data_IF_521249143896
#
_entry.id   IF_521249143896
#
_cell.length_a   1.000
_cell.length_b   1.000
_cell.length_c   1.000
_cell.angle_alpha   90.00
_cell.angle_beta   90.00
_cell.angle_gamma   90.00
#
_symmetry.space_group_name_H-M   'P 1'
#
loop_
_entity.id
_entity.type
_entity.pdbx_description
1 polymer ?
#
# COMPACT_ATOMS: atom_id res chain seq x y z
N UNK A 1 24.78 -9.67 -16.03
CA UNK A 1 24.22 -8.74 -14.77
C UNK A 1 22.37 -8.88 -15.33
N UNK A 2 21.93 -9.75 -14.73
CA UNK A 2 20.29 -10.03 -15.23
C UNK A 2 19.26 -8.86 -14.80
N UNK A 3 19.16 -8.03 -16.02
CA UNK A 3 17.75 -7.28 -15.32
C UNK A 3 16.63 -8.09 -15.65
N UNK A 4 16.53 -8.19 -13.92
CA UNK A 4 14.94 -8.37 -13.49
C UNK A 4 14.19 -6.81 -13.77
N UNK A 5 13.37 -7.68 -15.21
CA UNK A 5 12.02 -6.57 -15.19
C UNK A 5 11.18 -6.44 -14.14
N UNK A 6 11.43 -5.34 -13.27
CA UNK A 6 10.63 -5.08 -12.04
C UNK A 6 9.14 -5.35 -12.57
N UNK A 7 8.55 -5.05 -13.52
CA UNK A 7 7.52 -5.51 -14.24
C UNK A 7 7.00 -6.62 -14.01
N UNK A 8 7.52 -7.79 -14.18
CA UNK A 8 7.46 -9.29 -13.72
C UNK A 8 7.07 -9.77 -12.30
N UNK A 9 7.88 -9.03 -11.69
CA UNK A 9 8.05 -10.02 -9.97
C UNK A 9 6.62 -9.53 -10.05
N UNK A 10 6.34 -10.67 -8.63
CA UNK A 10 4.73 -10.75 -8.19
C UNK A 10 4.69 -9.41 -6.87
N UNK A 11 2.79 -9.01 -7.57
CA UNK A 11 2.49 -7.83 -7.26
C UNK A 11 2.63 -7.99 -5.71
N UNK A 12 3.42 -7.05 -4.52
CA UNK A 12 4.06 -6.87 -3.69
C UNK A 12 3.10 -5.71 -2.72
N UNK A 13 2.38 -6.00 -2.39
CA UNK A 13 1.15 -4.66 -1.33
C UNK A 13 1.89 -4.20 -0.81
N UNK A 14 2.47 -4.57 -0.34
CA UNK A 14 3.37 -3.67 0.75
C UNK A 14 4.40 -2.49 0.27
N UNK A 15 5.25 -2.81 -0.75
CA UNK A 15 6.00 -2.11 -1.88
C UNK A 15 5.07 -0.56 -1.83
N UNK A 16 3.84 -1.16 -2.15
CA UNK A 16 3.00 -0.03 -2.41
C UNK A 16 2.62 0.71 -1.12
N UNK A 17 2.24 0.08 -0.51
CA UNK A 17 2.00 1.06 0.86
C UNK A 17 3.25 1.61 1.36
N UNK A 18 4.46 0.87 1.29
CA UNK A 18 5.85 1.77 1.89
C UNK A 18 6.22 2.74 0.90
N UNK A 19 5.46 3.02 -0.34
CA UNK A 19 5.50 4.31 -1.02
C UNK A 19 4.61 5.21 -0.54
N UNK A 20 3.98 4.79 -0.18
CA UNK A 20 2.25 5.75 0.12
C UNK A 20 2.52 7.64 0.49
N UNK A 21 3.53 7.27 1.53
CA UNK A 21 3.69 9.13 2.19
C UNK A 21 4.46 9.52 0.65
N UNK A 22 5.57 9.07 -0.04
CA UNK A 22 6.31 9.46 -1.09
C UNK A 22 5.83 9.97 -1.84
N UNK A 23 4.61 8.79 -2.64
CA UNK A 23 3.63 9.31 -2.94
C UNK A 23 2.80 10.55 -3.36
N UNK A 24 2.45 10.84 -2.34
CA UNK A 24 1.69 12.32 -1.72
C UNK A 24 2.66 13.70 -1.69
N UNK A 25 4.02 13.15 -1.09
CA UNK A 25 4.61 14.64 -0.66
C UNK A 25 5.23 14.81 -2.31
N UNK A 26 5.54 13.90 -3.04
CA UNK A 26 6.68 13.90 -4.19
C UNK A 26 6.07 13.87 -5.40
N UNK A 27 4.55 13.70 -5.84
CA UNK A 27 4.50 13.17 -7.09
C UNK A 27 4.46 13.62 -8.44
N UNK A 28 4.76 15.11 -7.71
CA UNK A 28 5.65 15.82 -9.04
C UNK A 28 6.85 15.12 -9.71
N UNK A 29 7.44 14.67 -8.67
CA UNK A 29 8.95 14.27 -8.79
C UNK A 29 8.65 12.43 -9.34
N UNK A 30 7.53 12.05 -9.13
CA UNK A 30 7.32 10.88 -9.34
C UNK A 30 7.71 10.67 -10.58
N UNK A 31 8.28 9.00 -10.98
CA UNK A 31 8.50 8.58 -12.64
C UNK A 31 7.34 8.41 -12.89
N UNK A 32 6.54 8.00 -14.29
CA UNK A 32 5.64 7.52 -14.94
C UNK A 32 4.99 6.08 -14.50
N UNK A 33 6.13 5.35 -14.08
CA UNK A 33 5.73 3.93 -13.53
C UNK A 33 5.44 4.26 -11.96
N UNK A 34 5.97 4.75 -11.67
CA UNK A 34 5.79 5.24 -9.78
C UNK A 34 4.16 6.03 -9.62
N UNK A 35 3.63 6.91 -10.83
CA UNK A 35 2.74 7.69 -10.71
C UNK A 35 1.02 6.56 -11.25
N UNK A 36 1.44 5.75 -12.24
CA UNK A 36 0.91 4.46 -11.91
C UNK A 36 0.60 3.54 -10.76
N UNK A 37 1.47 3.66 -10.06
CA UNK A 37 1.65 1.95 -9.02
C UNK A 37 0.76 3.52 -7.93
N UNK A 38 1.10 4.93 -7.55
CA UNK A 38 0.34 5.58 -6.85
C UNK A 38 -1.11 6.04 -7.06
N UNK A 39 -1.71 5.52 -8.65
CA UNK A 39 -3.06 5.81 -8.81
C UNK A 39 -3.27 4.52 -8.20
N UNK A 40 -3.14 3.21 -8.75
CA UNK A 40 -3.59 2.15 -8.36
C UNK A 40 -3.63 1.65 -6.89
N UNK A 41 -2.53 2.74 -6.04
CA UNK A 41 -2.49 2.24 -4.48
C UNK A 41 -3.92 3.47 -3.88
N UNK A 42 -4.19 4.66 -4.64
CA UNK A 42 -4.90 5.59 -3.78
C UNK A 42 -6.44 5.00 -4.50
N UNK A 43 -6.58 4.37 -5.55
CA UNK A 43 -7.48 3.86 -5.88
C UNK A 43 -7.99 2.70 -5.06
N UNK A 44 -7.29 1.47 -4.91
CA UNK A 44 -7.39 0.65 -3.86
C UNK A 44 -7.72 0.89 -2.29
N UNK A 45 -7.06 1.81 -1.77
CA UNK A 45 -7.42 2.57 -0.63
C UNK A 45 -8.87 3.23 -0.44
N UNK A 46 -9.08 4.05 -1.85
CA UNK A 46 -10.61 4.92 -1.77
C UNK A 46 -11.90 3.45 -1.54
N UNK A 47 -11.80 2.25 -1.47
CA UNK A 47 -12.30 1.19 -1.47
C UNK A 47 -12.36 0.47 -0.29
N UNK A 48 -11.46 0.88 0.46
CA UNK A 48 -11.24 0.59 2.06
C UNK A 48 -12.52 1.78 2.58
N UNK A 49 -13.08 1.13 3.80
CA UNK A 49 -13.51 2.09 4.70
C UNK A 49 -13.06 3.13 5.62
N UNK A 50 -13.25 4.08 6.27
CA UNK A 50 -12.27 5.21 6.59
C UNK A 50 -11.90 4.47 7.54
N UNK A 51 -12.04 3.31 8.30
CA UNK A 51 -11.25 3.13 9.62
C UNK A 51 -10.28 2.47 9.35
N UNK A 52 -10.74 1.24 8.29
CA UNK A 52 -8.89 0.83 7.86
C UNK A 52 -8.08 1.53 7.13
N UNK A 53 -8.48 2.35 6.25
CA UNK A 53 -7.79 3.31 5.45
C UNK A 53 -7.19 4.31 6.64
N UNK A 54 -7.52 4.82 7.66
CA UNK A 54 -7.29 5.22 9.00
C UNK A 54 -6.10 4.07 9.45
N UNK A 55 -6.06 3.20 9.54
CA UNK A 55 -5.31 2.46 10.65
C UNK A 55 -4.32 1.96 9.36
N UNK A 56 -4.26 1.94 8.03
CA UNK A 56 -2.77 1.68 7.03
C UNK A 56 -2.12 3.07 7.38
N UNK A 57 -3.06 4.48 7.42
CA UNK A 57 -2.29 5.75 7.31
C UNK A 57 -0.98 5.60 8.18
N UNK A 58 -1.94 5.38 9.84
CA UNK A 58 -0.78 5.51 11.01
C UNK A 58 0.66 4.70 10.53
N UNK A 59 0.33 3.96 9.83
CA UNK A 59 1.64 2.84 9.71
C UNK A 59 2.67 3.16 8.62
N UNK A 60 2.08 3.60 7.10
CA UNK A 60 2.51 4.08 6.11
C UNK A 60 2.55 5.07 5.45
N UNK A 61 1.55 6.04 5.81
CA UNK A 61 1.48 7.24 5.20
C UNK A 61 1.73 8.43 6.23
N UNK A 62 3.07 8.03 6.73
CA UNK A 62 3.94 9.42 7.72
C UNK A 62 5.36 9.18 7.58
N UNK A 63 6.11 10.42 7.45
CA UNK A 63 7.70 10.40 7.47
C UNK A 63 8.54 9.53 7.79
N UNK A 64 7.94 9.34 9.65
CA UNK A 64 8.83 8.70 10.15
C UNK A 64 7.39 7.79 10.84
N UNK A 65 7.31 6.47 10.14
CA UNK A 65 6.35 5.31 10.32
C UNK A 65 6.73 4.79 11.95
N UNK A 66 5.32 4.43 12.37
CA UNK A 66 5.37 3.90 13.88
C UNK A 66 5.69 2.24 13.65
N UNK A 67 6.72 1.73 14.65
CA UNK A 67 6.70 0.19 14.98
C UNK A 67 5.32 -0.70 14.82
N UNK A 68 5.19 -1.54 14.87
CA UNK A 68 4.26 -2.41 14.95
C UNK A 68 3.99 -2.45 16.61
N UNK A 69 4.74 -1.93 17.61
CA UNK A 69 4.90 -2.32 19.06
C UNK A 69 3.64 -0.64 19.41
N UNK A 70 4.36 0.74 18.45
CA UNK A 70 3.74 1.77 19.06
C UNK A 70 2.27 2.04 18.12
N UNK A 71 2.18 1.43 17.08
CA UNK A 71 1.05 1.95 16.37
C UNK A 71 -0.48 0.95 17.22
N UNK A 72 0.05 -0.61 17.77
CA UNK A 72 -0.68 -1.32 18.38
C UNK A 72 -1.33 -0.80 20.04
N UNK A 73 -0.20 0.12 20.65
CA UNK A 73 -0.39 0.44 21.60
C UNK A 73 -1.29 1.93 21.47
N UNK A 74 -0.97 3.15 20.20
CA UNK A 74 -1.84 3.88 20.07
C UNK A 74 -3.34 3.42 20.17
N UNK A 75 -3.68 2.34 19.16
CA UNK A 75 -4.95 1.72 18.74
C UNK A 75 -5.43 1.14 19.99
N UNK A 76 -4.57 0.68 21.36
CA UNK A 76 -5.12 -0.08 22.27
C UNK A 76 -5.17 -1.80 21.81
N UNK A 77 -4.63 -2.30 20.91
CA UNK A 77 -4.48 -3.48 20.64
C UNK A 77 -3.62 -4.52 21.05
N UNK A 78 -3.89 -5.86 20.91
CA UNK A 78 -2.74 -6.65 21.42
C UNK A 78 -2.04 -6.30 20.03
N UNK A 79 -0.30 -6.70 20.71
CA UNK A 79 0.87 -6.41 19.18
C UNK A 79 0.07 -7.89 17.87
N UNK A 80 -0.30 -9.58 19.01
CA UNK A 80 -0.50 -10.38 17.79
C UNK A 80 -1.72 -10.09 17.18
N UNK A 81 -2.77 -9.10 17.53
CA UNK A 81 -4.10 -8.67 16.74
C UNK A 81 -3.88 -7.69 15.85
N UNK A 82 -3.51 -6.38 16.18
CA UNK A 82 -2.52 -5.67 15.61
C UNK A 82 -1.88 -6.49 14.38
N UNK A 83 -1.11 -7.13 14.15
CA UNK A 83 -0.43 -8.03 13.41
C UNK A 83 -1.10 -8.51 12.31
N UNK A 84 -1.96 -9.45 12.64
CA UNK A 84 -3.00 -10.12 12.01
C UNK A 84 -3.99 -9.28 10.63
N UNK A 85 -4.35 -8.18 11.61
CA UNK A 85 -5.55 -7.06 11.07
C UNK A 85 -4.94 -6.34 9.79
N UNK A 86 -3.41 -5.91 10.35
CA UNK A 86 -2.42 -5.15 9.44
C UNK A 86 -2.34 -6.27 8.02
N UNK A 87 -1.83 -7.18 8.43
CA UNK A 87 -1.74 -8.06 7.31
C UNK A 87 -3.28 -8.89 6.69
N UNK A 88 -4.53 -8.82 6.86
CA UNK A 88 -5.23 -8.74 6.16
C UNK A 88 -5.93 -7.55 5.96
N UNK A 89 -5.90 -6.72 6.03
CA UNK A 89 -6.05 -5.22 5.23
C UNK A 89 -4.68 -5.02 3.94
N UNK A 90 -3.46 -5.43 4.27
CA UNK A 90 -2.83 -5.45 2.99
C UNK A 90 -2.86 -6.34 1.97
N UNK A 91 -3.21 -7.76 2.51
CA UNK A 91 -4.17 -8.67 1.66
C UNK A 91 -5.32 -8.26 0.75
N UNK A 92 -6.02 -7.13 1.79
CA UNK A 92 -7.15 -6.91 0.80
C UNK A 92 -6.65 -6.02 0.00
N UNK A 93 -6.09 -4.99 0.07
CA UNK A 93 -5.54 -4.05 -0.55
C UNK A 93 -4.69 -4.46 -2.18
N UNK A 94 -3.88 -5.81 -1.65
CA UNK A 94 -3.59 -6.37 -2.55
C UNK A 94 -4.34 -6.87 -3.79
N UNK A 95 -5.24 -7.24 -3.25
CA UNK A 95 -5.96 -7.95 -4.21
C UNK A 95 -6.55 -6.76 -5.69
N UNK A 96 -6.88 -5.74 -4.50
CA UNK A 96 -7.65 -4.31 -5.26
C UNK A 96 -6.75 -3.67 -6.20
N UNK A 97 -5.20 -4.12 -6.00
CA UNK A 97 -4.32 -3.26 -6.70
C UNK A 97 -3.77 -4.51 -7.94
N UNK A 98 -4.30 -5.61 -7.43
CA UNK A 98 -4.39 -6.54 -8.38
C UNK A 98 -5.43 -6.43 -9.85
N UNK A 99 -6.45 -6.64 -9.49
CA UNK A 99 -7.47 -6.46 -10.32
C UNK A 99 -7.22 -5.03 -10.64
N UNK A 100 -6.92 -3.89 -10.54
CA UNK A 100 -6.82 -2.81 -11.31
C UNK A 100 -5.32 -3.07 -12.37
N UNK A 101 -4.57 -4.07 -11.98
CA UNK A 101 -3.57 -4.32 -13.24
C UNK A 101 -3.75 -5.37 -14.24
N UNK A 102 -4.49 -6.20 -13.94
CA UNK A 102 -5.59 -6.82 -14.87
C UNK A 102 -6.59 -6.29 -15.57
N UNK A 103 -7.22 -5.26 -15.21
CA UNK A 103 -8.52 -4.12 -15.74
C UNK A 103 -7.66 -3.61 -16.87
N UNK A 104 -6.12 -3.26 -16.93
CA UNK A 104 -5.35 -2.11 -17.99
C UNK A 104 -4.61 -3.01 -19.01
N UNK A 105 -4.52 -4.45 -18.55
CA UNK A 105 -4.07 -5.09 -19.65
C UNK A 105 -4.84 -5.61 -20.58
N UNK A 106 -5.98 -5.90 -20.34
CA UNK A 106 -7.64 -6.53 -20.67
C UNK A 106 -8.09 -5.66 -21.88
N UNK A 107 -7.54 -4.26 -21.44
CA UNK A 107 -8.31 -3.41 -21.80
C UNK A 107 -7.81 -2.50 -23.34
N UNK A 108 -6.32 -3.31 -23.86
CA UNK A 108 -5.74 -2.63 -25.01
C UNK A 108 -5.53 -3.94 -26.47
#
# INVERSE_FOLDING_TARGET
MVYVDLDELPIRPIYYLNQWYRYKENVQYLTDNSKRNAIRLLKALNELDEKEKEFLSMKFDREKRLTDVEASEQLGLELKEYKKYKQYLIKKVGKKIQTYIKENENGR
#
